data_IF_364453549392
#
_entry.id   IF_364453549392
#
_cell.length_a   1.000
_cell.length_b   1.000
_cell.length_c   1.000
_cell.angle_alpha   90.00
_cell.angle_beta   90.00
_cell.angle_gamma   90.00
#
_symmetry.space_group_name_H-M   'P 1'
#
loop_
_entity.id
_entity.type
_entity.pdbx_description
1 polymer ?
#
# COMPACT_ATOMS: atom_id res chain seq x y z
N UNK A 1 11.59 -5.19 -14.67
CA UNK A 1 12.29 -6.30 -13.78
C UNK A 1 12.60 -7.06 -14.93
N UNK A 2 13.90 -7.15 -14.60
CA UNK A 2 14.57 -8.38 -15.14
C UNK A 2 13.52 -10.02 -15.51
N UNK A 3 13.63 -9.88 -14.74
CA UNK A 3 12.35 -11.31 -14.14
C UNK A 3 11.63 -11.63 -15.04
N UNK A 4 10.74 -10.43 -15.39
CA UNK A 4 9.98 -10.20 -16.49
C UNK A 4 10.36 -10.58 -17.79
N UNK A 5 11.63 -10.13 -18.58
CA UNK A 5 12.20 -10.80 -19.99
C UNK A 5 12.75 -11.98 -19.47
N UNK A 6 12.69 -13.27 -18.56
CA UNK A 6 13.01 -14.21 -18.00
C UNK A 6 12.20 -15.22 -17.41
N UNK A 7 10.72 -15.29 -18.12
CA UNK A 7 10.50 -16.52 -17.17
C UNK A 7 10.94 -17.60 -16.83
N UNK A 8 10.33 -18.23 -15.54
CA UNK A 8 11.41 -18.74 -14.78
C UNK A 8 10.43 -20.36 -15.76
N UNK A 9 10.94 -21.22 -15.94
CA UNK A 9 11.23 -22.55 -16.91
C UNK A 9 10.74 -23.67 -15.67
N UNK A 10 10.23 -23.35 -14.15
CA UNK A 10 9.86 -24.07 -13.30
C UNK A 10 8.45 -24.76 -14.20
N UNK A 11 8.58 -26.29 -13.94
CA UNK A 11 7.18 -27.09 -14.34
C UNK A 11 7.14 -28.10 -12.91
N UNK A 12 7.42 -28.05 -11.96
CA UNK A 12 7.25 -28.65 -10.54
C UNK A 12 6.25 -27.47 -9.82
N UNK A 13 5.21 -28.33 -8.74
CA UNK A 13 4.21 -27.47 -8.10
C UNK A 13 5.03 -27.18 -6.91
N UNK A 14 4.75 -25.56 -7.13
CA UNK A 14 5.40 -24.26 -5.92
C UNK A 14 4.12 -23.92 -4.78
N UNK A 15 4.60 -23.69 -3.73
CA UNK A 15 3.85 -23.26 -2.59
C UNK A 15 4.55 -21.56 -2.38
N UNK A 16 3.78 -20.84 -2.66
CA UNK A 16 4.38 -19.31 -2.40
C UNK A 16 3.63 -18.61 -1.49
N UNK A 17 4.32 -17.95 -0.15
CA UNK A 17 4.04 -17.73 0.89
C UNK A 17 4.48 -16.18 0.89
N UNK A 18 3.32 -15.57 0.92
CA UNK A 18 3.44 -13.78 1.44
C UNK A 18 2.91 -13.63 2.57
N UNK A 19 3.25 -12.67 3.28
CA UNK A 19 2.57 -11.45 4.47
C UNK A 19 2.13 -9.86 4.03
N UNK A 20 0.85 -9.85 4.18
CA UNK A 20 0.46 -8.25 4.14
C UNK A 20 1.50 -7.60 4.24
N UNK A 21 2.09 -7.54 5.26
CA UNK A 21 2.67 -6.68 5.66
C UNK A 21 4.42 -7.18 5.78
N UNK A 22 4.67 -8.43 4.88
CA UNK A 22 6.17 -8.67 4.07
C UNK A 22 6.72 -7.15 3.36
N UNK A 23 7.59 -6.99 3.69
CA UNK A 23 8.57 -6.35 2.69
C UNK A 23 8.91 -7.15 1.64
N UNK A 24 9.05 -7.89 1.41
CA UNK A 24 9.00 -8.95 -0.03
C UNK A 24 8.03 -9.45 -0.24
N UNK A 25 7.01 -8.85 -0.55
CA UNK A 25 5.87 -9.25 -0.62
C UNK A 25 5.41 -9.04 -2.06
N UNK A 26 5.85 -8.06 -2.58
CA UNK A 26 5.81 -7.58 -4.19
C UNK A 26 6.92 -8.57 -4.70
N UNK A 27 7.74 -8.48 -4.88
CA UNK A 27 8.88 -10.16 -5.21
C UNK A 27 7.97 -11.27 -5.20
N UNK A 28 7.29 -11.55 -4.36
CA UNK A 28 7.08 -12.90 -4.02
C UNK A 28 6.02 -13.03 -4.54
N UNK A 29 4.75 -12.13 -4.94
CA UNK A 29 3.74 -11.94 -5.51
C UNK A 29 4.02 -12.21 -7.23
N UNK A 30 5.24 -11.32 -7.42
CA UNK A 30 5.60 -11.46 -8.98
C UNK A 30 5.87 -12.79 -9.53
N UNK A 31 6.49 -13.27 -8.30
CA UNK A 31 7.16 -14.36 -8.05
C UNK A 31 6.47 -15.18 -8.85
N UNK A 32 5.06 -15.61 -8.34
CA UNK A 32 3.75 -16.11 -8.36
C UNK A 32 3.60 -16.15 -9.66
N UNK A 33 3.11 -14.87 -10.19
CA UNK A 33 2.46 -14.52 -10.87
C UNK A 33 3.67 -14.43 -12.78
N UNK A 34 4.77 -15.00 -12.32
CA UNK A 34 5.58 -15.42 -13.25
C UNK A 34 5.64 -16.76 -13.84
N UNK A 35 4.80 -17.60 -13.14
CA UNK A 35 4.71 -19.13 -13.17
C UNK A 35 3.67 -19.34 -14.56
N UNK A 36 4.02 -19.94 -15.15
CA UNK A 36 3.34 -20.85 -16.30
C UNK A 36 1.76 -21.14 -15.78
N UNK A 37 0.73 -20.73 -16.51
CA UNK A 37 -0.63 -21.49 -16.05
C UNK A 37 -0.31 -23.16 -16.18
N UNK A 38 0.31 -23.72 -16.23
CA UNK A 38 0.17 -25.40 -16.26
C UNK A 38 1.19 -25.59 -14.66
N UNK A 39 1.85 -24.54 -14.49
CA UNK A 39 2.61 -24.65 -13.26
C UNK A 39 1.30 -24.26 -12.67
N UNK A 40 1.04 -22.73 -12.59
CA UNK A 40 -0.08 -22.77 -11.02
C UNK A 40 -1.30 -23.78 -10.90
N UNK A 41 -1.49 -24.22 -12.16
CA UNK A 41 -2.39 -25.21 -12.25
C UNK A 41 -2.40 -26.54 -10.85
N UNK A 42 -1.04 -26.71 -10.48
CA UNK A 42 -0.63 -27.47 -9.26
C UNK A 42 -0.26 -26.92 -8.43
N UNK A 43 -0.31 -25.49 -8.38
CA UNK A 43 0.37 -24.73 -7.16
C UNK A 43 -0.45 -23.76 -6.45
N UNK A 44 0.06 -23.37 -5.37
CA UNK A 44 -0.70 -22.42 -4.19
C UNK A 44 0.01 -21.30 -3.80
N UNK A 45 -1.07 -20.08 -3.78
CA UNK A 45 -0.54 -18.72 -3.19
C UNK A 45 -0.93 -18.59 -2.01
N UNK A 46 -0.60 -18.62 -0.69
CA UNK A 46 -0.86 -18.17 1.04
C UNK A 46 -0.51 -16.68 0.65
N UNK A 47 -1.61 -15.87 1.05
CA UNK A 47 -1.44 -14.86 1.86
C UNK A 47 -2.16 -14.50 2.54
N UNK A 48 -1.15 -14.16 3.69
CA UNK A 48 -1.57 -14.18 5.18
C UNK A 48 -1.08 -13.09 6.09
N UNK A 49 -1.93 -12.42 7.20
CA UNK A 49 -2.30 -11.41 8.35
C UNK A 49 -0.96 -10.61 8.67
N UNK A 50 0.29 -11.40 8.47
CA UNK A 50 1.84 -11.65 8.81
C UNK A 50 2.43 -10.10 7.87
N UNK A 51 3.80 -10.58 9.28
CA UNK A 51 5.21 -9.92 8.53
C UNK A 51 6.11 -10.81 8.04
N UNK A 52 7.42 -10.78 7.95
CA UNK A 52 8.47 -11.34 7.20
C UNK A 52 8.88 -12.11 8.21
N UNK A 53 8.47 -12.13 9.46
CA UNK A 53 8.89 -13.10 10.79
C UNK A 53 7.72 -14.15 10.75
N UNK A 54 6.46 -14.05 9.98
CA UNK A 54 5.54 -14.53 9.77
C UNK A 54 4.62 -14.68 11.75
N UNK A 55 4.58 -13.43 11.85
CA UNK A 55 4.20 -12.74 13.27
C UNK A 55 3.09 -12.13 12.77
N UNK A 56 1.79 -12.50 13.55
CA UNK A 56 0.55 -12.59 12.77
C UNK A 56 0.50 -10.50 13.39
N UNK A 57 0.54 -9.34 12.56
CA UNK A 57 0.03 -8.28 12.79
C UNK A 57 -1.53 -7.57 12.09
N UNK A 58 -1.99 -6.99 12.47
CA UNK A 58 -2.09 -6.38 13.85
C UNK A 58 -2.62 -6.92 14.82
N UNK A 59 -2.38 -6.95 15.98
CA UNK A 59 -3.44 -7.02 16.90
C UNK A 59 -4.09 -5.30 16.80
N UNK A 60 -5.00 -5.78 16.48
CA UNK A 60 -6.11 -4.59 16.27
C UNK A 60 -6.64 -4.99 17.53
N UNK A 61 -6.53 -4.27 18.14
CA UNK A 61 -7.58 -3.45 19.64
C UNK A 61 -8.64 -4.09 19.59
N UNK A 62 -9.12 -5.13 19.91
CA UNK A 62 -10.64 -5.59 19.76
C UNK A 62 -10.90 -6.46 18.73
N UNK A 63 -9.88 -6.66 17.77
CA UNK A 63 -10.13 -7.80 16.76
C UNK A 63 -8.93 -8.80 17.10
N UNK A 64 -9.07 -10.35 17.88
CA UNK A 64 -8.78 -11.00 17.68
C UNK A 64 -8.49 -11.86 16.16
N UNK A 65 -6.95 -11.91 16.00
CA UNK A 65 -6.75 -12.87 14.93
C UNK A 65 -6.10 -14.32 14.93
N UNK A 66 -7.08 -14.53 15.85
CA UNK A 66 -7.06 -16.06 16.05
C UNK A 66 -7.04 -16.52 15.40
N UNK A 67 -7.50 -16.81 13.79
CA UNK A 67 -7.32 -17.98 12.96
C UNK A 67 -6.24 -18.09 11.87
N UNK A 68 -4.92 -18.15 13.25
CA UNK A 68 -3.77 -18.11 12.41
C UNK A 68 -3.58 -19.53 11.75
N UNK A 69 -3.43 -19.51 10.49
CA UNK A 69 -2.88 -20.82 9.71
C UNK A 69 -1.69 -21.22 10.37
N UNK A 70 -1.41 -22.19 11.09
CA UNK A 70 -0.15 -22.81 11.36
C UNK A 70 0.50 -23.14 10.07
N UNK A 71 1.26 -22.31 9.43
CA UNK A 71 2.05 -22.52 8.04
C UNK A 71 2.82 -23.21 8.25
N UNK A 72 3.98 -23.46 8.91
CA UNK A 72 4.10 -25.01 8.96
C UNK A 72 4.03 -25.95 8.99
N UNK A 73 3.23 -26.11 9.76
CA UNK A 73 2.27 -27.67 9.42
C UNK A 73 1.53 -27.65 8.39
N UNK A 74 0.93 -26.90 8.07
CA UNK A 74 0.40 -26.62 6.42
C UNK A 74 1.24 -26.98 5.50
N UNK A 75 1.75 -26.43 5.43
CA UNK A 75 3.24 -26.23 4.23
C UNK A 75 3.95 -28.29 4.62
N UNK A 76 4.34 -28.57 5.79
CA UNK A 76 4.86 -29.98 6.61
C UNK A 76 3.53 -31.06 5.43
N UNK A 77 2.01 -30.62 5.55
CA UNK A 77 1.14 -31.57 5.05
C UNK A 77 0.93 -31.76 3.65
N UNK A 78 1.15 -30.45 3.47
CA UNK A 78 1.79 -30.15 1.42
C UNK A 78 2.14 -30.88 1.58
N UNK A 79 4.05 -30.91 1.77
CA UNK A 79 5.02 -31.78 1.23
C UNK A 79 4.56 -33.00 1.07
N UNK A 80 3.52 -33.51 2.29
CA UNK A 80 3.76 -34.92 2.49
C UNK A 80 2.81 -35.52 1.21
N UNK A 81 1.66 -34.78 1.30
CA UNK A 81 0.98 -34.92 -0.06
C UNK A 81 1.29 -35.61 -0.92
N UNK A 82 2.75 -34.52 -1.62
CA UNK A 82 3.69 -34.11 -3.01
C UNK A 82 4.42 -35.41 -2.71
N UNK A 83 5.31 -35.30 -1.90
CA UNK A 83 6.32 -36.65 -1.70
C UNK A 83 6.10 -38.04 -1.17
N UNK A 84 4.96 -38.02 -0.36
CA UNK A 84 4.95 -39.43 0.59
C UNK A 84 3.72 -39.94 -0.10
N UNK A 85 2.84 -38.92 -0.56
CA UNK A 85 1.37 -39.78 -1.27
C UNK A 85 1.08 -39.67 -2.55
N UNK A 86 2.37 -39.37 -2.73
CA UNK A 86 2.87 -39.00 -4.44
C UNK A 86 1.88 -38.88 -5.40
N UNK A 87 0.69 -37.66 -4.25
CA UNK A 87 -0.39 -36.58 -5.27
C UNK A 87 0.35 -35.64 -5.49
N UNK A 88 -0.33 -35.25 -6.85
CA UNK A 88 -0.14 -33.76 -7.06
C UNK A 88 -1.48 -32.75 -6.69
N UNK A 89 -0.74 -31.91 -5.74
CA UNK A 89 -1.90 -30.59 -5.27
C UNK A 89 -2.30 -30.75 -6.00
N UNK A 90 -3.98 -29.73 -6.02
CA UNK A 90 -4.68 -29.18 -6.38
C UNK A 90 -4.19 -27.67 -5.97
N UNK A 91 -5.10 -26.94 -7.13
CA UNK A 91 -4.15 -25.31 -7.27
C UNK A 91 -5.57 -24.76 -6.37
N UNK A 92 -4.65 -24.40 -5.16
CA UNK A 92 -4.76 -23.12 -4.12
C UNK A 92 -4.85 -21.22 -4.49
N UNK A 93 -5.64 -20.55 -3.74
CA UNK A 93 -5.52 -19.65 -3.51
C UNK A 93 -6.13 -18.80 -2.28
N UNK A 94 -5.62 -18.71 -1.39
CA UNK A 94 -5.81 -18.28 0.32
C UNK A 94 -5.25 -16.87 0.35
N UNK A 95 -5.95 -16.01 1.33
CA UNK A 95 -5.68 -14.83 1.23
C UNK A 95 -6.34 -14.62 2.45
N UNK A 96 -5.63 -14.06 3.63
CA UNK A 96 -6.14 -13.67 4.84
C UNK A 96 -7.13 -11.61 4.59
N UNK A 97 -8.23 -11.92 4.91
CA UNK A 97 -9.11 -11.02 5.18
C UNK A 97 -8.90 -10.18 6.41
N UNK A 98 -7.82 -9.28 6.59
CA UNK A 98 -7.95 -8.24 8.05
C UNK A 98 -9.12 -7.38 7.84
N UNK A 99 -9.15 -7.45 9.13
CA UNK A 99 -10.82 -6.90 9.90
C UNK A 99 -12.22 -8.14 9.92
N UNK A 100 -11.98 -8.85 8.44
CA UNK A 100 -12.82 -9.69 8.93
C UNK A 100 -12.71 -10.77 9.59
N UNK A 101 -11.66 -11.22 9.74
CA UNK A 101 -10.67 -12.48 10.73
C UNK A 101 -11.25 -13.68 10.22
N UNK A 102 -11.43 -13.24 8.68
CA UNK A 102 -11.40 -14.67 8.25
C UNK A 102 -10.22 -14.93 7.10
N UNK A 103 -9.87 -16.07 6.67
CA UNK A 103 -9.72 -16.58 5.15
C UNK A 103 -10.50 -16.84 3.39
N UNK A 104 -10.12 -16.39 2.80
CA UNK A 104 -10.74 -16.00 1.55
C UNK A 104 -10.22 -17.09 0.69
N UNK A 105 -11.10 -18.37 0.22
CA UNK A 105 -10.49 -19.22 -0.95
C UNK A 105 -10.62 -18.47 -2.43
N UNK A 106 -9.92 -18.27 -3.05
CA UNK A 106 -10.30 -17.37 -4.47
C UNK A 106 -9.47 -18.19 -5.56
N UNK A 107 -9.68 -17.78 -6.73
CA UNK A 107 -9.02 -18.13 -8.06
C UNK A 107 -8.03 -17.71 -8.47
N UNK A 108 -8.00 -16.49 -7.76
CA UNK A 108 -6.76 -15.53 -8.48
C UNK A 108 -6.59 -14.77 -7.40
N UNK A 109 -5.16 -13.99 -7.06
CA UNK A 109 -5.38 -12.72 -6.66
C UNK A 109 -4.28 -12.12 -6.74
N UNK A 110 -4.27 -10.57 -7.53
CA UNK A 110 -5.32 -9.77 -6.90
C UNK A 110 -7.00 -10.48 -7.27
N UNK A 111 -7.76 -9.93 -6.83
CA UNK A 111 -9.22 -10.58 -7.00
C UNK A 111 -9.91 -10.34 -8.31
N UNK A 112 -10.20 -11.16 -9.64
CA UNK A 112 -10.63 -10.67 -10.75
C UNK A 112 -12.01 -9.92 -9.92
N UNK A 113 -12.53 -9.30 -10.71
CA UNK A 113 -14.18 -8.41 -10.85
C UNK A 113 -14.19 -7.83 -9.54
N UNK A 114 -13.60 -6.72 -8.50
CA UNK A 114 -13.12 -6.08 -8.14
C UNK A 114 -13.66 -4.61 -8.44
N UNK A 115 -14.54 -4.17 -8.42
CA UNK A 115 -15.27 -2.79 -8.51
C UNK A 115 -13.88 -1.83 -8.21
N UNK A 116 -13.65 -0.84 -8.91
CA UNK A 116 -12.90 0.85 -8.35
C UNK A 116 -13.97 1.54 -7.85
N UNK A 117 -13.68 1.92 -6.49
CA UNK A 117 -14.24 3.41 -5.98
C UNK A 117 -13.26 4.24 -5.81
N UNK A 118 -13.86 5.23 -6.65
CA UNK A 118 -13.21 6.89 -6.62
C UNK A 118 -13.63 7.56 -5.55
N UNK A 119 -12.50 7.52 -4.38
CA UNK A 119 -12.76 8.85 -3.64
C UNK A 119 -12.12 10.35 -3.68
N UNK A 120 -12.40 11.50 -4.08
CA UNK A 120 -11.36 12.75 -4.60
C UNK A 120 -11.51 13.22 -2.92
N UNK A 121 -10.41 14.11 -3.33
CA UNK A 121 -9.95 15.35 -1.70
C UNK A 121 -10.95 16.30 -2.08
N UNK A 122 -11.28 16.56 -1.33
CA UNK A 122 -12.13 17.73 -0.78
C UNK A 122 -10.93 18.96 -0.99
N UNK A 123 -11.87 19.89 -1.32
CA UNK A 123 -11.76 21.57 -1.84
C UNK A 123 -11.80 22.70 -0.55
N UNK A 124 -12.47 22.67 0.11
CA UNK A 124 -12.60 23.46 1.61
C UNK A 124 -12.56 22.58 2.79
N UNK A 125 -12.65 21.65 2.81
CA UNK A 125 -12.11 20.76 3.57
C UNK A 125 -11.84 19.32 3.30
N UNK A 126 -11.00 19.27 4.39
CA UNK A 126 -10.05 18.13 4.83
C UNK A 126 -11.32 16.61 4.56
N UNK A 127 -11.73 16.69 3.40
CA UNK A 127 -12.95 15.17 3.16
C UNK A 127 -12.51 14.52 2.09
N UNK A 128 -12.94 13.23 2.07
CA UNK A 128 -12.99 12.37 0.91
C UNK A 128 -14.21 12.15 0.63
N UNK A 129 -14.60 11.96 -0.80
CA UNK A 129 -15.52 11.62 -1.04
C UNK A 129 -15.33 11.20 -2.77
N UNK A 130 -17.16 10.64 -3.30
CA UNK A 130 -16.93 9.75 -4.54
C UNK A 130 -17.32 11.14 -5.28
N UNK A 131 -17.52 12.04 -4.94
CA UNK A 131 -18.47 13.39 -5.71
C UNK A 131 -17.28 14.01 -5.69
N UNK A 132 -16.74 14.05 -7.14
CA UNK A 132 -15.77 15.14 -7.75
C UNK A 132 -15.83 16.12 -7.28
N UNK A 133 -14.87 17.19 -6.47
CA UNK A 133 -15.34 18.34 -5.77
C UNK A 133 -15.23 19.73 -7.37
N UNK A 134 -16.06 20.87 -7.83
CA UNK A 134 -16.34 21.39 -8.58
C UNK A 134 -15.66 23.18 -8.49
N UNK A 135 -14.88 23.36 -8.90
CA UNK A 135 -14.17 24.52 -8.92
C UNK A 135 -12.45 24.35 -8.78
N UNK A 136 -11.46 24.75 -8.21
CA UNK A 136 -10.19 24.68 -8.37
C UNK A 136 -9.83 25.19 -6.62
N UNK A 137 -8.30 24.23 -6.30
CA UNK A 137 -7.90 24.60 -5.15
C UNK A 137 -7.02 23.97 -5.28
N UNK A 138 -6.14 23.97 -3.82
CA UNK A 138 -4.86 23.71 -3.29
C UNK A 138 -4.76 23.40 -1.63
N UNK A 139 -4.44 22.08 -1.32
CA UNK A 139 -4.12 22.28 -0.64
C UNK A 139 -2.07 22.45 0.26
N UNK A 140 -1.65 22.62 0.75
CA UNK A 140 -0.21 23.28 0.92
C UNK A 140 0.48 22.80 2.19
N UNK A 141 1.55 22.65 1.82
CA UNK A 141 2.72 22.24 3.49
C UNK A 141 4.06 22.21 3.31
N UNK A 142 4.67 22.43 4.24
CA UNK A 142 6.05 22.68 3.99
C UNK A 142 7.03 21.46 4.50
N UNK A 143 7.86 20.62 3.37
CA UNK A 143 8.83 19.55 3.42
C UNK A 143 10.14 19.94 3.97
N UNK A 144 10.85 19.50 4.95
CA UNK A 144 11.73 19.64 5.63
C UNK A 144 12.52 18.12 5.69
N UNK A 145 13.65 17.77 4.74
CA UNK A 145 14.12 16.25 4.95
C UNK A 145 15.03 16.28 6.40
N UNK A 146 15.20 17.29 6.94
CA UNK A 146 16.44 17.27 8.53
C UNK A 146 15.12 17.08 9.52
N UNK A 147 14.08 17.01 8.85
CA UNK A 147 12.79 16.60 10.03
C UNK A 147 12.03 15.94 9.58
N UNK A 148 12.03 14.32 8.82
CA UNK A 148 11.45 13.63 8.00
C UNK A 148 10.18 12.76 9.27
N UNK A 149 8.50 12.94 8.51
CA UNK A 149 7.43 11.96 9.33
C UNK A 149 8.39 10.72 9.71
N UNK A 150 8.31 10.23 10.76
CA UNK A 150 8.77 8.88 11.14
C UNK A 150 7.63 7.74 10.68
N UNK A 151 8.28 6.93 9.93
CA UNK A 151 7.11 5.49 9.73
C UNK A 151 6.67 4.75 11.14
N UNK A 152 5.27 4.58 11.39
CA UNK A 152 4.48 4.06 12.21
C UNK A 152 4.06 3.18 11.90
N UNK A 153 4.47 1.80 11.71
CA UNK A 153 3.41 0.30 11.25
C UNK A 153 4.49 0.17 9.68
N UNK A 154 3.62 -0.56 8.94
CA UNK A 154 3.96 -0.93 7.23
C UNK A 154 5.06 -2.05 7.13
N UNK A 155 5.33 -2.28 6.04
CA UNK A 155 6.06 -3.15 5.73
C UNK A 155 8.06 -3.00 5.85
N UNK A 156 7.51 -2.25 7.25
CA UNK A 156 9.44 -2.47 7.83
C UNK A 156 10.28 -3.39 8.43
N UNK A 157 11.44 -3.60 8.05
CA UNK A 157 12.12 -4.49 8.06
C UNK A 157 13.40 -4.20 9.60
N UNK A 158 13.67 -2.78 9.46
CA UNK A 158 15.31 -2.31 9.43
C UNK A 158 15.16 -1.76 10.86
N UNK A 159 14.40 -1.78 11.89
CA UNK A 159 14.68 -1.77 13.09
C UNK A 159 13.37 -2.40 14.23
N UNK A 160 14.05 -3.28 15.57
CA UNK A 160 13.02 -3.97 16.51
C UNK A 160 12.68 -2.55 17.28
N UNK A 161 12.61 -1.16 17.12
CA UNK A 161 11.80 0.18 17.86
C UNK A 161 11.43 0.11 16.96
N UNK A 162 10.82 -0.11 15.60
CA UNK A 162 9.84 0.38 15.12
C UNK A 162 8.60 -0.70 14.96
N UNK A 163 7.25 -0.85 15.20
CA UNK A 163 6.51 -1.12 15.25
C UNK A 163 5.97 -1.92 13.64
N UNK A 164 5.90 -3.06 12.86
CA UNK A 164 6.21 -3.63 12.02
C UNK A 164 4.09 -3.79 11.62
N UNK A 165 3.90 -3.76 10.59
CA UNK A 165 2.28 -4.31 10.24
C UNK A 165 1.39 -3.24 10.23
N UNK A 166 -0.11 -3.42 10.50
CA UNK A 166 -1.09 -2.16 11.00
C UNK A 166 -0.64 -1.93 12.72
N UNK A 167 -0.52 -1.06 12.58
CA UNK A 167 -0.54 -0.21 14.21
C UNK A 167 -0.85 0.94 14.55
N UNK A 168 -1.75 1.27 15.68
CA UNK A 168 -2.31 2.54 16.14
C UNK A 168 -1.25 3.81 15.21
N UNK A 169 -2.30 4.69 14.61
CA UNK A 169 -1.62 5.93 14.06
C UNK A 169 -1.50 7.28 15.03
N UNK A 170 -0.47 8.12 14.95
CA UNK A 170 -1.15 9.50 15.34
C UNK A 170 -2.06 10.13 15.29
N UNK A 171 -2.25 10.92 15.73
CA UNK A 171 -4.33 11.57 15.53
C UNK A 171 -3.90 12.27 14.15
N UNK A 172 -5.26 12.90 13.58
CA UNK A 172 -5.30 14.15 12.56
C UNK A 172 -4.69 15.72 12.91
N UNK A 173 -3.41 16.00 12.06
CA UNK A 173 -2.74 17.59 12.54
C UNK A 173 -1.65 17.32 13.28
N UNK A 174 -1.08 16.05 14.02
CA UNK A 174 -0.06 16.11 14.79
C UNK A 174 1.20 16.60 14.05
N UNK A 175 1.09 17.00 12.98
CA UNK A 175 2.49 17.84 12.36
C UNK A 175 1.55 18.58 10.89
N UNK A 176 2.18 19.55 11.23
CA UNK A 176 1.77 20.33 10.03
C UNK A 176 2.64 20.15 8.28
N UNK A 177 3.20 19.27 8.06
CA UNK A 177 3.54 18.59 6.88
C UNK A 177 2.76 17.17 6.52
N UNK A 178 2.02 16.93 7.13
CA UNK A 178 0.75 16.29 6.63
C UNK A 178 -0.53 16.35 6.61
N UNK A 179 -0.85 16.77 5.41
CA UNK A 179 -2.34 16.71 4.90
C UNK A 179 -3.02 15.32 5.37
N UNK A 180 -4.64 15.84 5.57
CA UNK A 180 -4.91 14.13 5.77
C UNK A 180 -6.59 14.69 5.32
N UNK A 181 -7.07 13.66 4.86
CA UNK A 181 -8.40 13.59 4.10
C UNK A 181 -9.27 12.66 5.20
N UNK A 182 -10.82 12.64 5.68
CA UNK A 182 -11.35 11.76 6.15
C UNK A 182 -12.68 11.27 5.05
N UNK A 183 -13.23 10.50 4.61
CA UNK A 183 -14.55 10.03 4.14
C UNK A 183 -15.39 10.08 5.55
N UNK A 184 -16.74 10.35 4.54
CA UNK A 184 -18.00 10.02 5.73
C UNK A 184 -17.93 8.73 6.27
N UNK A 185 -18.31 8.23 7.61
CA UNK A 185 -18.07 6.70 8.06
C UNK A 185 -19.21 6.08 7.11
N UNK A 186 -18.86 4.65 6.64
CA UNK A 186 -19.77 3.18 6.51
C UNK A 186 -20.23 2.93 7.38
N UNK A 187 -21.46 3.00 7.00
CA UNK A 187 -22.87 2.26 7.62
C UNK A 187 -22.46 0.95 7.31
N UNK A 188 -21.75 -0.25 6.29
CA UNK A 188 -21.76 -1.23 6.36
C UNK A 188 -20.40 -1.92 6.13
N UNK A 189 -20.10 -3.10 6.66
CA UNK A 189 -18.28 -3.11 6.13
C UNK A 189 -17.99 -2.82 4.77
N UNK A 190 -17.19 -2.46 4.58
CA UNK A 190 -16.22 -2.55 2.95
C UNK A 190 -14.81 -3.47 3.23
N UNK A 191 -15.16 -3.96 1.38
CA UNK A 191 -14.06 -4.70 1.72
C UNK A 191 -13.41 -4.59 0.71
N UNK A 192 -11.93 -3.63 0.86
CA UNK A 192 -10.97 -3.77 0.02
C UNK A 192 -9.98 -5.26 -0.52
N UNK A 193 -9.93 -4.83 -1.79
CA UNK A 193 -9.17 -6.26 -2.16
C UNK A 193 -8.10 -5.73 -3.57
N UNK A 194 -7.36 -5.75 -3.32
CA UNK A 194 -6.30 -5.81 -4.58
C UNK A 194 -5.32 -4.67 -4.16
N UNK A 195 -4.55 -3.99 -4.82
CA UNK A 195 -3.95 -2.59 -4.88
C UNK A 195 -4.40 -1.13 -4.96
N UNK A 196 -4.12 -0.28 -4.01
CA UNK A 196 -4.91 0.76 -3.95
C UNK A 196 -3.62 1.66 -4.79
N UNK A 197 -4.29 2.48 -5.70
CA UNK A 197 -4.02 3.74 -6.54
C UNK A 197 -3.92 5.14 -5.89
N UNK A 198 -3.30 6.12 -6.10
CA UNK A 198 -3.68 7.73 -5.71
C UNK A 198 -3.09 8.34 -6.76
N UNK A 199 -3.69 9.19 -7.04
CA UNK A 199 -3.35 9.88 -8.30
C UNK A 199 -3.02 11.34 -7.75
N UNK A 200 -1.92 12.05 -7.36
CA UNK A 200 -1.73 13.33 -7.08
C UNK A 200 -1.43 13.98 -7.90
N UNK A 201 -2.14 15.62 -7.94
CA UNK A 201 -2.02 16.57 -9.05
C UNK A 201 -1.08 17.11 -7.94
N UNK A 202 -0.18 17.64 -8.07
CA UNK A 202 0.87 18.31 -7.52
C UNK A 202 1.99 19.35 -8.09
N UNK A 203 2.45 20.00 -7.39
CA UNK A 203 3.59 20.63 -7.36
C UNK A 203 4.45 21.05 -6.66
N UNK A 204 5.75 21.76 -6.90
CA UNK A 204 6.76 21.44 -5.82
C UNK A 204 7.50 22.85 -6.27
N UNK A 205 8.20 23.91 -5.62
CA UNK A 205 9.35 24.59 -6.13
C UNK A 205 10.86 23.84 -6.15
N UNK A 206 10.74 23.00 -6.01
CA UNK A 206 11.86 21.92 -6.23
C UNK A 206 12.20 21.27 -7.64
N UNK A 207 13.08 20.87 -8.30
CA UNK A 207 13.03 20.29 -9.64
C UNK A 207 13.06 18.57 -9.35
N UNK A 208 12.98 18.30 -8.39
CA UNK A 208 12.73 16.94 -8.22
C UNK A 208 12.01 16.59 -6.14
N UNK A 209 11.36 15.80 -5.93
CA UNK A 209 10.50 16.05 -4.26
C UNK A 209 10.06 14.67 -4.52
N UNK A 210 9.82 13.68 -3.06
CA UNK A 210 8.82 12.58 -3.05
C UNK A 210 7.28 13.23 -2.37
N UNK A 211 6.76 12.40 -2.89
CA UNK A 211 4.80 12.34 -2.45
C UNK A 211 4.78 10.68 -2.09
N UNK A 212 4.26 11.05 -0.57
CA UNK A 212 3.70 9.71 -0.23
C UNK A 212 2.22 9.73 0.32
N UNK A 213 1.62 8.92 0.49
CA UNK A 213 0.42 8.52 0.54
C UNK A 213 0.41 7.47 1.56
N UNK A 214 -0.56 7.67 2.79
CA UNK A 214 -1.04 6.85 3.63
C UNK A 214 -2.02 6.51 3.87
N UNK A 215 -2.81 4.93 3.59
CA UNK A 215 -4.62 4.91 3.24
C UNK A 215 -4.24 4.14 4.90
N UNK A 216 -5.58 5.04 5.86
CA UNK A 216 -5.78 4.08 6.58
C UNK A 216 -6.94 3.80 6.99
N UNK A 217 -7.45 3.09 8.06
CA UNK A 217 -8.55 2.90 8.57
C UNK A 217 -9.23 3.29 10.09
N UNK A 218 -9.83 4.98 9.87
CA UNK A 218 -10.46 5.72 11.75
C UNK A 218 -11.33 4.83 11.52
N UNK A 219 -11.36 4.32 13.29
CA UNK A 219 -12.63 3.71 13.45
C UNK A 219 -13.46 4.37 14.20
N UNK A 220 -15.00 4.13 14.69
CA UNK A 220 -15.57 4.70 15.16
C UNK A 220 -15.08 5.25 16.45
N UNK A 221 -14.61 4.44 17.42
CA UNK A 221 -13.92 4.96 18.37
C UNK A 221 -12.90 6.44 18.80
N UNK A 222 -12.31 6.00 17.19
CA UNK A 222 -11.29 7.65 16.84
C UNK A 222 -10.11 6.78 17.02
N UNK A 223 -9.81 5.79 17.12
CA UNK A 223 -8.58 4.94 16.70
C UNK A 223 -8.08 4.81 15.31
N UNK A 224 -7.10 4.88 14.91
CA UNK A 224 -6.94 5.05 13.38
C UNK A 224 -5.33 3.97 12.95
N UNK A 225 -5.49 3.14 12.38
CA UNK A 225 -4.95 2.01 12.08
C UNK A 225 -4.41 1.90 10.25
N UNK A 226 -3.13 1.65 10.17
CA UNK A 226 -2.33 2.32 8.64
C UNK A 226 -3.13 0.43 8.11
N UNK A 227 -3.54 1.10 6.75
CA UNK A 227 -4.01 -0.37 5.68
C UNK A 227 -2.56 -0.21 4.78
N UNK A 228 -1.80 0.58 4.28
CA UNK A 228 -0.96 1.05 2.55
C UNK A 228 -0.33 2.10 2.70
N UNK A 229 0.73 2.44 3.12
CA UNK A 229 1.59 2.96 2.54
C UNK A 229 2.41 3.18 0.99
N UNK A 230 1.91 4.05 0.23
CA UNK A 230 3.10 4.62 -1.16
C UNK A 230 3.52 5.85 -1.26
N UNK A 231 4.79 5.48 -2.17
CA UNK A 231 5.81 6.70 -2.21
C UNK A 231 5.98 6.95 -4.28
N UNK A 232 6.09 7.60 -4.55
CA UNK A 232 6.27 8.30 -5.70
C UNK A 232 7.25 9.62 -5.76
N UNK A 233 8.41 9.87 -6.62
CA UNK A 233 9.20 11.12 -6.84
C UNK A 233 8.61 11.50 -8.21
N UNK A 234 8.65 12.84 -8.68
CA UNK A 234 8.49 14.00 -9.54
C UNK A 234 9.14 13.38 -10.52
N UNK A 235 10.31 12.81 -10.62
CA UNK A 235 11.25 11.72 -11.35
C UNK A 235 10.34 10.92 -12.27
N UNK A 236 9.78 9.97 -10.91
CA UNK A 236 9.39 8.94 -11.60
C UNK A 236 7.60 9.03 -11.35
N UNK A 237 6.94 10.08 -11.46
CA UNK A 237 5.85 10.49 -11.25
C UNK A 237 4.63 9.58 -11.85
N UNK A 238 5.20 9.26 -13.43
CA UNK A 238 4.03 7.85 -14.14
C UNK A 238 4.13 6.37 -13.59
N UNK A 239 5.27 6.41 -12.36
CA UNK A 239 5.51 4.62 -12.04
C UNK A 239 6.18 4.07 -13.19
N UNK A 240 6.78 4.51 -14.15
CA UNK A 240 7.53 3.56 -15.17
C UNK A 240 8.76 3.39 -14.81
N UNK A 241 8.60 2.38 -14.44
CA UNK A 241 10.58 2.12 -14.11
C UNK A 241 11.43 2.32 -15.39
N UNK A 242 12.56 2.91 -14.79
CA UNK A 242 13.59 3.80 -16.07
C UNK A 242 13.63 4.49 -17.23
N UNK A 243 12.22 4.86 -16.85
CA UNK A 243 11.78 6.37 -17.57
C UNK A 243 11.38 7.45 -16.50
N UNK A 244 13.26 8.05 -15.93
CA UNK A 244 13.23 9.48 -15.37
C UNK A 244 12.82 10.41 -16.16
N UNK A 245 11.92 11.34 -15.52
CA UNK A 245 10.93 12.59 -16.21
C UNK A 245 11.99 13.63 -15.35
N UNK A 246 12.12 14.83 -16.46
CA UNK A 246 12.30 16.39 -15.66
C UNK A 246 11.14 17.01 -15.01
N UNK A 247 11.20 17.99 -14.42
CA UNK A 247 10.00 18.15 -13.38
C UNK A 247 10.75 19.81 -13.25
N UNK A 248 9.95 20.88 -14.09
CA UNK A 248 9.48 22.25 -13.72
C UNK A 248 9.46 22.57 -12.62
N UNK A 249 9.97 23.47 -11.48
CA UNK A 249 9.38 24.01 -10.57
C UNK A 249 8.18 25.09 -11.00
N UNK A 250 7.27 24.69 -9.78
CA UNK A 250 5.65 24.93 -9.93
C UNK A 250 4.41 24.57 -10.95
N UNK A 251 5.42 23.76 -11.90
CA UNK A 251 4.38 22.78 -12.94
C UNK A 251 3.33 21.99 -12.31
N UNK A 252 2.24 22.01 -12.50
CA UNK A 252 1.37 21.19 -11.75
C UNK A 252 1.46 19.82 -12.92
N UNK A 253 1.68 18.39 -12.23
CA UNK A 253 1.72 17.35 -12.91
C UNK A 253 0.81 16.04 -12.21
N UNK A 254 0.63 15.43 -12.96
CA UNK A 254 -0.54 14.32 -11.84
C UNK A 254 1.02 13.01 -11.13
N UNK A 255 0.98 12.61 -10.11
CA UNK A 255 1.99 11.59 -9.66
C UNK A 255 1.01 10.78 -9.04
N UNK A 256 1.43 9.25 -9.89
CA UNK A 256 1.12 8.25 -9.53
C UNK A 256 1.50 7.21 -8.29
N UNK A 257 0.80 7.43 -7.20
CA UNK A 257 1.64 6.45 -6.15
C UNK A 257 0.68 5.17 -6.01
N UNK A 258 1.07 4.38 -6.28
CA UNK A 258 0.68 2.66 -6.28
C UNK A 258 1.41 1.92 -4.66
N UNK A 259 0.64 1.17 -4.38
CA UNK A 259 0.61 1.15 -2.86
C UNK A 259 0.31 -0.59 -3.41
N UNK A 260 0.51 -1.45 -2.37
CA UNK A 260 0.77 -2.60 -2.71
C UNK A 260 -0.28 -3.30 -1.90
N UNK A 261 -1.11 -4.80 -3.09
CA UNK A 261 -2.12 -5.34 -2.42
C UNK A 261 -2.88 -6.01 -1.38
N UNK A 262 -4.24 -5.35 -0.69
CA UNK A 262 -4.38 -5.75 0.32
C UNK A 262 -5.72 -6.76 0.36
N UNK A 263 -6.24 -7.49 1.81
CA UNK A 263 -7.50 -7.97 1.89
C UNK A 263 -8.00 -7.17 2.93
N UNK A 264 -8.62 -6.20 2.96
CA UNK A 264 -8.96 -5.42 3.79
C UNK A 264 -10.75 -5.24 4.71
N UNK A 265 -11.10 -5.86 5.33
CA UNK A 265 -12.66 -5.22 5.79
C UNK A 265 -13.05 -3.97 6.92
N UNK A 266 -12.94 -2.70 5.92
CA UNK A 266 -13.41 -1.61 6.95
C UNK A 266 -14.69 -1.97 7.75
N UNK A 267 -14.61 -2.10 9.21
CA UNK A 267 -15.68 -1.76 9.62
C UNK A 267 -16.94 -0.99 9.67
N UNK A 268 -18.29 -1.25 9.92
CA UNK A 268 -19.30 -0.12 10.21
C UNK A 268 -18.66 1.01 11.32
N UNK A 269 -19.10 2.29 10.94
CA UNK A 269 -18.57 3.56 11.41
C UNK A 269 -17.42 3.94 11.51
N UNK A 270 -16.35 3.10 10.38
CA UNK A 270 -15.23 3.53 10.29
C UNK A 270 -14.93 4.13 9.36
N UNK A 271 -13.85 5.43 9.25
CA UNK A 271 -13.77 6.04 7.84
C UNK A 271 -12.42 5.92 6.97
N UNK A 272 -12.62 5.69 5.83
CA UNK A 272 -10.85 6.41 5.19
C UNK A 272 -10.34 7.26 5.49
N UNK A 273 -9.26 7.19 6.31
CA UNK A 273 -8.05 8.23 6.41
C UNK A 273 -7.10 8.37 5.12
N UNK A 274 -6.70 9.28 4.51
CA UNK A 274 -5.72 9.49 3.34
C UNK A 274 -4.81 10.57 4.00
N UNK A 275 -3.91 10.41 4.29
CA UNK A 275 -2.61 11.08 4.79
C UNK A 275 -1.66 11.33 3.63
N UNK A 276 -1.42 12.67 3.62
CA UNK A 276 -0.34 13.19 2.19
C UNK A 276 0.83 13.75 2.44
N UNK A 277 2.02 13.44 2.43
CA UNK A 277 3.27 14.35 2.99
C UNK A 277 4.59 13.99 1.85
N UNK A 278 5.85 14.18 2.46
CA UNK A 278 6.54 14.21 1.24
C UNK A 278 7.83 13.43 2.05
N UNK A 279 7.43 12.74 3.11
CA UNK A 279 8.52 11.68 3.85
C UNK A 279 7.36 10.17 4.28
N UNK A 280 8.56 9.19 4.67
CA UNK A 280 8.02 8.19 5.68
C UNK A 280 9.13 7.25 5.87
N UNK A 281 9.98 7.80 6.89
CA UNK A 281 10.98 7.18 7.44
C UNK A 281 11.36 6.50 8.66
N UNK A 282 11.86 5.69 8.62
CA UNK A 282 12.86 4.65 7.52
C UNK A 282 12.18 3.67 6.65
N UNK A 283 11.06 3.34 6.37
CA UNK A 283 9.96 2.72 5.48
C UNK A 283 10.49 3.19 3.81
N UNK A 284 10.83 4.22 3.97
CA UNK A 284 11.00 4.90 2.45
C UNK A 284 12.23 5.87 2.69
N UNK A 285 13.72 6.03 2.30
CA UNK A 285 14.45 6.68 2.12
C UNK A 285 14.15 8.44 1.77
N UNK A 286 15.27 9.13 2.33
CA UNK A 286 14.55 10.57 2.74
C UNK A 286 14.90 11.06 1.58
N UNK A 287 13.96 12.13 1.11
CA UNK A 287 13.97 12.53 -0.33
C UNK A 287 15.13 14.48 0.31
N UNK A 288 16.12 14.32 -0.81
CA UNK A 288 16.90 15.42 -0.37
C UNK A 288 16.36 16.57 -1.09
N UNK A 289 15.18 16.52 -1.47
CA UNK A 289 14.58 17.84 -3.01
C UNK A 289 15.34 18.02 -3.95
N UNK A 290 16.63 17.65 -4.11
CA UNK A 290 17.30 17.45 -5.60
C UNK A 290 17.21 16.66 -6.40
N UNK A 291 17.41 16.99 -7.85
CA UNK A 291 17.09 15.63 -8.80
C UNK A 291 18.79 15.04 -8.38
N UNK A 292 18.75 13.80 -9.22
CA UNK A 292 19.82 12.89 -9.22
C UNK A 292 20.03 11.64 -8.74
N UNK A 293 20.54 11.13 -8.26
CA UNK A 293 20.84 9.48 -7.84
C UNK A 293 21.22 9.68 -6.47
N UNK A 294 19.63 9.12 -5.56
CA UNK A 294 19.54 9.60 -4.34
C UNK A 294 21.17 9.16 -3.32
N UNK A 295 21.86 8.20 -3.54
CA UNK A 295 23.18 7.58 -3.08
C UNK A 295 24.18 8.43 -2.98
N UNK A 296 24.32 9.36 -4.20
CA UNK A 296 24.91 10.33 -4.60
C UNK A 296 24.87 12.09 -3.83
N UNK A 297 23.58 12.12 -3.09
CA UNK A 297 23.16 13.44 -2.90
C UNK A 297 23.79 13.87 -1.46
N UNK A 298 24.49 14.79 -0.96
CA UNK A 298 24.90 15.19 0.04
C UNK A 298 24.60 16.47 0.78
N UNK A 299 23.63 17.36 -0.32
CA UNK A 299 22.61 18.36 0.12
C UNK A 299 21.13 18.32 0.39
N UNK A 300 20.54 18.77 1.08
CA UNK A 300 18.99 19.00 1.61
C UNK A 300 18.75 20.44 1.13
N UNK A 301 17.61 20.68 1.24
CA UNK A 301 16.45 21.50 1.06
C UNK A 301 15.45 21.49 1.00
N UNK A 302 14.63 22.43 2.18
CA UNK A 302 13.14 22.65 2.36
C UNK A 302 12.60 22.91 1.17
N UNK A 303 11.23 21.97 1.25
CA UNK A 303 10.35 22.38 -0.08
C UNK A 303 9.08 22.92 0.02
N UNK A 304 8.53 23.49 -0.60
CA UNK A 304 6.95 24.12 -0.78
C UNK A 304 5.82 23.08 -1.84
N UNK A 305 5.27 22.27 -0.92
CA UNK A 305 4.50 21.53 -1.95
C UNK A 305 2.82 22.01 -1.65
N UNK A 306 2.19 21.73 -2.98
CA UNK A 306 0.93 22.19 -2.84
C UNK A 306 0.28 20.28 -4.08
N UNK A 307 -1.01 20.24 -2.80
CA UNK A 307 -2.02 18.99 -3.34
C UNK A 307 -2.26 20.08 -4.29
N UNK A 308 -3.15 19.72 -5.42
CA UNK A 308 -4.27 20.59 -5.87
C UNK A 308 -5.64 19.66 -6.16
N UNK A 309 -6.69 20.50 -6.28
CA UNK A 309 -7.53 19.73 -6.16
C UNK A 309 -8.96 20.45 -6.66
N UNK A 310 -10.13 19.36 -6.94
CA UNK A 310 -10.91 20.24 -8.10
C UNK A 310 -11.39 19.84 -9.22
N UNK A 311 -12.04 20.26 -9.62
CA UNK A 311 -12.76 19.74 -11.29
C UNK A 311 -11.21 19.74 -12.40
N UNK A 312 -10.28 20.65 -12.80
CA UNK A 312 -9.19 20.66 -13.30
C UNK A 312 -7.83 19.13 -13.00
N UNK A 313 -8.13 19.46 -11.52
CA UNK A 313 -6.56 18.72 -10.96
C UNK A 313 -7.77 18.00 -10.02
N UNK A 314 -8.00 16.76 -10.28
CA UNK A 314 -8.75 16.06 -9.27
C UNK A 314 -8.30 14.77 -8.60
N UNK A 315 -7.33 15.23 -7.43
CA UNK A 315 -6.91 14.50 -6.58
C UNK A 315 -7.41 13.72 -6.10
N UNK A 316 -7.42 11.73 -5.96
CA UNK A 316 -8.14 11.01 -5.81
C UNK A 316 -7.20 9.90 -5.27
N UNK A 317 -7.48 9.04 -4.61
CA UNK A 317 -7.56 7.70 -3.88
C UNK A 317 -8.56 6.51 -5.06
N UNK A 318 -8.03 5.55 -5.67
CA UNK A 318 -8.81 4.53 -6.25
C UNK A 318 -8.48 3.37 -5.04
N UNK A 319 -9.73 2.34 -5.02
CA UNK A 319 -9.65 1.66 -4.32
C UNK A 319 -10.07 -0.05 -5.10
N UNK A 320 -9.81 -0.98 -4.80
CA UNK A 320 -10.89 -2.08 -5.21
C UNK A 320 -11.71 -2.69 -4.41
N UNK A 321 -12.33 -2.33 -4.39
CA UNK A 321 -13.96 -2.72 -3.57
C UNK A 321 -14.17 -4.56 -4.11
N UNK A 322 -14.72 -5.40 -3.16
CA UNK A 322 -15.42 -6.64 -3.41
C UNK A 322 -16.97 -6.56 -3.14
#
# INVERSE_FOLDING_TARGET
SLLKSIPPKIDVPVTVVAGHFDHHMEGTLLGYELLSEKTKAKSRLIVGGWDHDFKTTPKLDGIEHDKDLNIEADRLKWLHTLLVEQRIPEHEVKVYAIGADKWLDMEQWPAEGAKEATYYLGKDESSLSQKQPKGKGFWSYMYDPSDPVISVGGETLFSSKIRKGSVLQQPVGYRDDILFFLSEPFDKPLMISGPLTAKVWFSSDCEDTAVTVKVSEERADGTTYNIRTGIATLAYRDNKLGSRQTYTPGEIVEVTVEMLPIVWELQPGSRIRVDISSSDFPQYSIHSNYPGVWSEQTKIRVANQKVHVGKKHPTRIILPIL
#
